data_IF_280885259972
#
_entry.id   IF_280885259972
#
_cell.length_a   1.000
_cell.length_b   1.000
_cell.length_c   1.000
_cell.angle_alpha   90.00
_cell.angle_beta   90.00
_cell.angle_gamma   90.00
#
_symmetry.space_group_name_H-M   'P 1'
#
loop_
_entity.id
_entity.type
_entity.pdbx_description
1 polymer ?
#
# COMPACT_ATOMS: atom_id res chain seq x y z
N UNK A 1 6.95 8.50 5.82
CA UNK A 1 5.57 8.51 4.73
C UNK A 1 5.45 7.68 3.87
N UNK A 2 3.95 7.68 3.96
CA UNK A 2 3.42 6.44 2.69
C UNK A 2 3.79 6.97 1.07
N UNK A 3 4.17 5.68 0.09
CA UNK A 3 3.70 6.09 -1.67
C UNK A 3 2.78 5.25 -1.69
N UNK A 4 1.66 5.64 -2.42
CA UNK A 4 0.80 4.46 -2.79
C UNK A 4 0.88 4.70 -4.61
N UNK A 5 0.82 3.91 -5.39
CA UNK A 5 0.28 3.74 -6.48
C UNK A 5 -0.58 2.54 -7.11
N UNK A 6 -1.63 2.99 -7.25
CA UNK A 6 -2.89 2.21 -7.60
C UNK A 6 -3.68 2.43 -8.72
N UNK A 7 -3.82 1.09 -9.06
CA UNK A 7 -4.68 0.86 -10.64
C UNK A 7 -5.47 0.02 -10.33
N UNK A 8 -5.94 -0.02 -11.63
CA UNK A 8 -6.76 -1.33 -11.87
C UNK A 8 -6.27 -2.54 -11.10
N UNK A 9 -5.17 -3.72 -11.90
CA UNK A 9 -4.68 -4.77 -11.49
C UNK A 9 -4.16 -4.72 -10.58
N UNK A 10 -3.37 -3.30 -9.98
CA UNK A 10 -2.25 -3.63 -8.86
C UNK A 10 -2.31 -2.46 -7.47
N UNK A 11 -2.10 -2.11 -6.66
CA UNK A 11 -1.90 -1.40 -5.65
C UNK A 11 -0.13 -1.72 -5.19
N UNK A 12 0.79 -0.63 -5.49
CA UNK A 12 2.24 -0.73 -4.88
C UNK A 12 1.83 0.34 -3.58
N UNK A 13 2.42 -0.43 -2.59
CA UNK A 13 2.64 0.88 -1.50
C UNK A 13 3.72 0.77 -0.25
N UNK A 14 4.46 1.66 -0.51
CA UNK A 14 5.68 1.97 0.18
C UNK A 14 5.55 2.74 1.28
N UNK A 15 6.62 2.56 2.28
CA UNK A 15 7.33 3.48 3.80
C UNK A 15 8.39 4.02 3.25
N UNK A 16 8.32 5.34 3.22
CA UNK A 16 9.72 5.98 2.78
C UNK A 16 9.95 6.75 3.90
N UNK A 17 11.01 6.90 4.31
CA UNK A 17 12.24 7.84 5.12
C UNK A 17 11.88 9.49 4.95
N UNK A 18 12.50 10.33 5.50
CA UNK A 18 12.49 11.90 5.11
C UNK A 18 13.71 11.93 3.69
N UNK A 19 14.81 11.33 4.24
CA UNK A 19 15.94 10.88 3.11
C UNK A 19 15.51 10.39 1.98
N UNK A 20 14.40 9.87 1.57
CA UNK A 20 13.97 8.97 0.29
C UNK A 20 14.33 7.71 0.36
N UNK A 21 14.68 7.11 2.01
CA UNK A 21 15.34 5.56 2.31
C UNK A 21 13.55 5.11 2.06
N UNK A 22 13.24 3.93 1.11
CA UNK A 22 12.51 2.99 1.32
C UNK A 22 12.65 2.16 2.09
N UNK A 23 12.00 2.11 3.53
CA UNK A 23 11.58 1.06 4.45
C UNK A 23 11.55 0.36 4.46
N UNK A 24 10.08 0.17 3.52
CA UNK A 24 9.25 -1.57 3.23
C UNK A 24 8.39 -1.20 2.64
N UNK A 25 7.92 -2.14 1.51
CA UNK A 25 7.03 -2.36 0.48
C UNK A 25 5.69 -3.50 0.62
N UNK A 26 4.71 -3.31 -0.33
CA UNK A 26 3.97 -4.49 -0.67
C UNK A 26 3.57 -4.12 -1.81
N UNK A 27 2.74 -5.54 -2.29
CA UNK A 27 1.92 -5.19 -3.83
C UNK A 27 0.81 -6.14 -2.97
N UNK A 28 -0.48 -5.30 -3.49
CA UNK A 28 -1.59 -5.59 -3.13
C UNK A 28 -2.87 -5.92 -4.96
N UNK A 29 -3.56 -6.15 -4.47
CA UNK A 29 -4.65 -6.20 -5.73
C UNK A 29 -5.10 -4.64 -6.33
N UNK A 30 -5.90 -4.57 -7.03
CA UNK A 30 -6.02 -3.26 -8.04
C UNK A 30 -6.74 -2.58 -6.81
N UNK A 31 -7.56 -1.17 -6.98
CA UNK A 31 -8.17 -0.68 -6.23
C UNK A 31 -9.09 -0.39 -7.70
N UNK A 32 -10.74 -0.84 -6.98
CA UNK A 32 -11.38 -0.86 -8.06
C UNK A 32 -12.72 -0.36 -7.70
N UNK A 33 -13.12 0.71 -7.07
CA UNK A 33 -14.40 1.18 -6.21
C UNK A 33 -15.73 1.03 -7.12
N UNK A 34 -15.62 1.09 -8.29
CA UNK A 34 -17.03 0.92 -9.20
C UNK A 34 -17.25 -0.18 -9.52
N UNK A 35 -16.68 -1.36 -8.84
CA UNK A 35 -16.59 -2.85 -9.11
C UNK A 35 -17.15 -3.28 -7.70
N UNK A 36 -16.47 -3.10 -6.57
CA UNK A 36 -16.67 -3.58 -5.41
C UNK A 36 -17.20 -2.68 -4.25
N UNK A 37 -17.56 -1.23 -4.50
CA UNK A 37 -17.39 -0.25 -3.25
C UNK A 37 -16.14 0.10 -2.91
N UNK A 38 -16.55 1.95 -2.19
CA UNK A 38 -15.64 2.24 -1.24
C UNK A 38 -15.20 1.94 -0.50
N UNK A 39 -15.73 1.22 0.21
CA UNK A 39 -15.42 0.90 2.05
C UNK A 39 -14.03 -0.31 1.80
N UNK A 40 -14.74 -0.94 0.66
CA UNK A 40 -13.99 -2.80 0.27
C UNK A 40 -12.79 -2.25 -0.89
N UNK A 41 -12.86 -1.23 -1.14
CA UNK A 41 -11.70 -0.95 -2.22
C UNK A 41 -10.75 0.04 -1.12
N UNK A 42 -11.28 0.54 -0.08
CA UNK A 42 -10.01 1.24 0.55
C UNK A 42 -9.44 0.57 1.48
N UNK A 43 -10.39 -0.61 2.47
CA UNK A 43 -10.19 -1.48 3.25
C UNK A 43 -8.89 -1.94 2.52
N UNK A 44 -9.05 -2.74 1.19
CA UNK A 44 -7.75 -3.51 0.49
C UNK A 44 -6.81 -2.90 0.76
N UNK A 45 -6.32 -1.60 -0.01
CA UNK A 45 -5.57 -0.79 0.31
C UNK A 45 -4.58 -0.53 1.77
N UNK A 46 -5.81 -0.36 2.75
CA UNK A 46 -5.30 -0.34 3.80
C UNK A 46 -4.36 -1.84 4.08
N UNK A 47 -4.89 -2.69 3.85
CA UNK A 47 -4.68 -3.99 3.69
C UNK A 47 -3.30 -4.19 3.72
N UNK A 48 -2.90 -3.44 2.28
CA UNK A 48 -1.62 -3.60 1.56
C UNK A 48 -0.52 -2.15 2.43
N UNK A 49 -1.52 -1.35 2.47
CA UNK A 49 -0.35 -0.33 3.59
C UNK A 49 -0.22 -0.96 4.87
N UNK A 50 -0.77 -1.52 5.64
CA UNK A 50 -0.24 -2.52 6.45
C UNK A 50 1.05 -3.23 6.89
N UNK A 51 0.73 -3.86 5.67
CA UNK A 51 1.87 -5.02 4.75
C UNK A 51 3.33 -4.43 4.82
N UNK A 52 3.19 -3.29 4.30
CA UNK A 52 4.33 -2.54 3.47
C UNK A 52 4.77 -1.86 5.09
N UNK A 53 3.84 -1.61 6.18
CA UNK A 53 4.25 -1.20 7.70
C UNK A 53 5.35 -2.41 8.64
N UNK A 54 4.34 -3.55 8.20
CA UNK A 54 5.00 -4.72 8.78
C UNK A 54 6.72 -5.10 8.07
N UNK A 55 6.49 -5.32 6.91
CA UNK A 55 8.15 -5.13 5.89
C UNK A 55 9.21 -3.47 6.54
N UNK A 56 8.71 -2.64 6.44
CA UNK A 56 9.28 -1.51 7.27
C UNK A 56 9.62 -1.74 8.69
N UNK A 57 9.04 -2.41 9.72
CA UNK A 57 9.28 -2.70 10.84
C UNK A 57 10.50 -4.29 11.00
N UNK A 58 10.46 -5.22 10.40
CA UNK A 58 11.20 -6.32 10.49
C UNK A 58 12.74 -5.83 9.98
N UNK A 59 12.46 -4.82 8.88
CA UNK A 59 13.80 -4.21 8.31
C UNK A 59 14.68 -3.33 9.00
N UNK A 60 14.40 -3.16 10.85
CA UNK A 60 15.20 -2.41 10.94
C UNK A 60 16.00 -3.39 12.46
#
# INVERSE_FOLDING_TARGET
>A
MLAVDAGNSKTDVAVVAADGTVLGAARGGGFQPPAVGVDAAVGALAATAAEALDAAAAAR
#
